data_IF_649098140095
#
_entry.id   IF_649098140095
#
_cell.length_a   1.000
_cell.length_b   1.000
_cell.length_c   1.000
_cell.angle_alpha   90.00
_cell.angle_beta   90.00
_cell.angle_gamma   90.00
#
_symmetry.space_group_name_H-M   'P 1'
#
loop_
_entity.id
_entity.type
_entity.pdbx_description
1 polymer ?
#
# COMPACT_ATOMS: atom_id res chain seq x y z
N UNK A 1 -20.68 -25.83 -16.62
CA UNK A 1 -19.88 -26.40 -15.97
C UNK A 1 -19.11 -25.38 -15.98
N UNK A 2 -18.26 -24.26 -14.36
CA UNK A 2 -17.69 -23.82 -14.18
C UNK A 2 -16.10 -23.86 -14.84
N UNK A 3 -15.45 -22.93 -15.69
CA UNK A 3 -14.25 -23.68 -16.46
C UNK A 3 -12.85 -22.28 -15.96
N UNK A 4 -13.75 -21.32 -15.07
CA UNK A 4 -12.76 -20.12 -14.47
C UNK A 4 -13.05 -20.43 -13.04
N UNK A 5 -12.10 -20.18 -12.28
CA UNK A 5 -12.19 -19.43 -10.92
C UNK A 5 -11.06 -18.35 -10.72
N UNK A 6 -11.54 -17.38 -10.07
CA UNK A 6 -10.90 -16.31 -9.55
C UNK A 6 -10.70 -16.11 -8.41
N UNK A 7 -9.62 -15.48 -8.02
CA UNK A 7 -9.27 -15.82 -6.23
C UNK A 7 -9.00 -14.38 -6.03
N UNK A 8 -9.06 -13.59 -5.09
CA UNK A 8 -8.59 -12.69 -4.70
C UNK A 8 -7.59 -13.07 -3.78
N UNK A 9 -6.67 -12.14 -3.28
CA UNK A 9 -5.30 -12.38 -3.09
C UNK A 9 -5.91 -12.14 -1.02
N UNK A 10 -6.34 -10.79 -1.18
CA UNK A 10 -5.91 -10.39 0.60
C UNK A 10 -7.87 -10.58 1.24
N UNK A 11 -7.27 -11.83 2.56
CA UNK A 11 -8.84 -12.21 2.77
C UNK A 11 -9.14 -12.92 2.44
N UNK A 12 -8.25 -13.71 1.12
CA UNK A 12 -8.71 -15.17 0.61
C UNK A 12 -7.64 -16.01 0.49
N UNK A 13 -6.32 -15.40 -0.19
CA UNK A 13 -5.21 -16.51 -0.82
C UNK A 13 -4.98 -16.11 0.36
N UNK A 14 -4.30 -14.56 0.85
CA UNK A 14 -3.35 -14.45 1.92
C UNK A 14 -4.33 -14.11 2.94
N UNK A 15 -4.22 -15.07 4.15
CA UNK A 15 -5.19 -14.93 5.32
C UNK A 15 -5.06 -13.61 6.04
N UNK A 16 -6.04 -12.57 6.27
CA UNK A 16 -5.60 -10.99 6.52
C UNK A 16 -6.72 -10.51 6.82
N UNK A 17 -6.62 -10.02 8.05
CA UNK A 17 -7.74 -8.64 8.77
C UNK A 17 -7.05 -7.59 8.15
N UNK A 18 -7.74 -7.23 7.16
CA UNK A 18 -7.57 -6.00 6.57
C UNK A 18 -7.26 -4.80 7.10
N UNK A 19 -7.95 -4.14 8.09
CA UNK A 19 -8.16 -3.21 8.47
C UNK A 19 -6.77 -3.55 9.92
N UNK A 20 -6.75 -4.26 10.60
CA UNK A 20 -5.74 -4.68 11.68
C UNK A 20 -4.23 -4.40 10.70
N UNK A 21 -4.23 -4.66 9.16
CA UNK A 21 -2.90 -5.06 8.50
C UNK A 21 -2.68 -3.39 7.80
N UNK A 22 -3.65 -2.76 7.82
CA UNK A 22 -3.71 -1.58 7.41
C UNK A 22 -3.23 -0.94 8.52
N UNK A 23 -3.58 -0.60 9.38
CA UNK A 23 -3.49 -0.02 10.91
C UNK A 23 -2.05 0.17 10.98
N UNK A 24 -1.34 -1.68 11.17
CA UNK A 24 -0.04 -1.64 11.29
C UNK A 24 1.16 -1.09 10.21
N UNK A 25 0.39 -1.05 8.64
CA UNK A 25 1.19 -0.56 7.63
C UNK A 25 1.18 0.85 8.07
N UNK A 26 0.08 1.59 8.03
CA UNK A 26 -0.04 2.95 7.87
C UNK A 26 1.02 3.57 9.33
N UNK A 27 0.87 3.03 10.52
CA UNK A 27 1.74 3.22 11.88
C UNK A 27 3.07 2.86 11.60
N UNK A 28 3.59 1.76 10.45
CA UNK A 28 4.85 2.20 10.29
C UNK A 28 5.47 2.65 9.07
N UNK A 29 4.43 2.89 8.61
CA UNK A 29 4.83 3.85 7.24
C UNK A 29 5.47 5.13 7.68
N UNK A 30 4.07 6.01 8.80
CA UNK A 30 4.00 7.36 9.36
C UNK A 30 5.30 7.47 10.23
N UNK A 31 5.40 6.59 11.06
CA UNK A 31 6.77 6.33 11.53
C UNK A 31 7.92 6.38 11.11
N UNK A 32 8.20 5.41 9.88
CA UNK A 32 9.63 5.76 9.14
C UNK A 32 9.29 7.08 8.34
N UNK A 33 8.80 7.76 7.84
CA UNK A 33 8.64 9.19 7.30
C UNK A 33 8.49 10.25 7.71
N UNK A 34 8.91 10.69 9.30
CA UNK A 34 8.20 11.09 10.13
C UNK A 34 9.00 12.42 10.30
N UNK A 35 10.12 12.31 9.66
CA UNK A 35 11.69 13.39 9.50
C UNK A 35 11.25 13.56 7.76
N UNK A 36 10.42 13.22 7.14
CA UNK A 36 9.94 14.23 5.75
C UNK A 36 8.39 15.11 5.98
N UNK A 37 7.90 13.98 6.77
CA UNK A 37 6.17 14.44 6.44
C UNK A 37 5.47 14.08 7.87
N UNK A 38 5.02 14.95 8.32
CA UNK A 38 4.28 14.90 9.56
C UNK A 38 3.53 13.38 9.40
N UNK A 39 3.07 12.64 10.07
CA UNK A 39 2.46 11.36 10.00
C UNK A 39 0.94 11.79 9.60
N UNK A 40 0.26 12.46 10.31
CA UNK A 40 -1.38 12.91 9.93
C UNK A 40 -1.47 13.42 8.56
N UNK A 41 -0.77 14.54 8.26
CA UNK A 41 -0.45 14.87 6.46
C UNK A 41 0.03 13.88 5.86
N UNK A 42 0.87 12.70 6.04
CA UNK A 42 1.16 11.49 5.14
C UNK A 42 0.01 11.34 4.88
N UNK A 43 -0.72 10.63 5.69
CA UNK A 43 -2.07 10.03 5.53
C UNK A 43 -3.43 10.72 4.97
N UNK A 44 -3.39 11.86 5.63
CA UNK A 44 -4.26 12.80 4.19
C UNK A 44 -4.13 13.18 3.05
N UNK A 45 -2.30 12.81 2.63
CA UNK A 45 -2.23 12.92 1.27
C UNK A 45 -2.43 11.37 0.75
N UNK A 46 -1.85 10.44 1.51
CA UNK A 46 -1.90 9.28 0.79
C UNK A 46 -3.52 8.63 0.50
N UNK A 47 -4.35 9.23 1.54
CA UNK A 47 -5.72 9.05 1.16
C UNK A 47 -6.64 9.95 0.36
N UNK A 48 -6.26 11.13 -0.25
CA UNK A 48 -6.95 11.77 -1.11
C UNK A 48 -6.42 11.25 -2.46
N UNK A 49 -4.64 10.97 -2.45
CA UNK A 49 -4.46 10.38 -3.66
C UNK A 49 -4.41 8.90 -4.36
N UNK A 50 -5.63 8.51 -3.11
CA UNK A 50 -5.56 6.59 -3.62
C UNK A 50 -6.97 6.88 -3.83
N UNK A 51 -8.17 7.61 -2.90
CA UNK A 51 -9.10 8.52 -3.79
C UNK A 51 -9.15 8.69 -4.90
N UNK A 52 -8.61 9.56 -5.95
CA UNK A 52 -8.27 10.24 -7.31
C UNK A 52 -7.60 8.82 -7.85
N UNK A 53 -6.95 7.99 -7.31
CA UNK A 53 -6.53 6.54 -8.17
C UNK A 53 -7.47 5.95 -8.50
N UNK A 54 -8.65 5.46 -7.56
CA UNK A 54 -9.86 4.98 -7.64
C UNK A 54 -10.52 5.36 -8.71
N UNK A 55 -10.44 6.81 -8.77
CA UNK A 55 -11.40 7.09 -9.28
C UNK A 55 -11.22 7.38 -10.97
N UNK A 56 -9.76 7.12 -10.95
CA UNK A 56 -9.16 7.02 -12.70
C UNK A 56 -9.82 6.85 -13.92
N UNK A 57 -10.22 7.61 -14.40
CA UNK A 57 -10.66 7.27 -16.40
C UNK A 57 -9.86 6.32 -16.94
N UNK A 58 -9.06 6.50 -16.99
CA UNK A 58 -8.27 5.49 -17.09
C UNK A 58 -7.29 5.97 -18.46
N UNK A 59 -7.36 7.30 -18.23
CA UNK A 59 -6.28 8.24 -19.02
C UNK A 59 -4.75 8.20 -18.94
N UNK A 60 -4.52 8.07 -18.10
CA UNK A 60 -3.45 7.79 -17.15
C UNK A 60 -3.29 6.69 -16.24
N UNK A 61 -2.11 6.06 -15.96
CA UNK A 61 -1.74 4.68 -14.97
C UNK A 61 -2.44 5.18 -13.54
N UNK A 62 -2.76 4.21 -12.62
CA UNK A 62 -3.27 4.48 -11.54
C UNK A 62 -1.86 5.05 -11.05
N UNK A 63 -1.11 4.80 -11.04
CA UNK A 63 0.46 5.48 -10.72
C UNK A 63 0.71 6.66 -10.83
N UNK A 64 0.47 6.94 -12.31
CA UNK A 64 0.42 8.63 -12.55
C UNK A 64 -0.42 9.33 -11.92
N UNK A 65 -1.45 8.96 -11.73
CA UNK A 65 -2.56 9.33 -11.41
C UNK A 65 -2.36 9.58 -9.54
N UNK A 66 -2.18 8.68 -8.96
CA UNK A 66 -1.60 8.97 -7.21
C UNK A 66 -0.23 9.79 -7.51
N UNK A 67 1.06 9.44 -8.03
CA UNK A 67 2.09 10.44 -8.08
C UNK A 67 1.73 11.83 -8.48
N UNK A 68 0.97 12.26 -9.28
CA UNK A 68 0.52 13.75 -9.54
C UNK A 68 -0.37 13.99 -8.16
N UNK A 69 -0.91 13.27 -7.46
CA UNK A 69 -2.01 14.15 -6.88
C UNK A 69 -0.82 14.05 -5.39
N UNK A 70 -0.49 12.59 -4.84
CA UNK A 70 0.69 12.69 -3.77
C UNK A 70 1.56 13.84 -3.48
N UNK A 71 2.40 14.03 -4.73
CA UNK A 71 3.17 15.30 -4.99
C UNK A 71 2.97 15.90 -4.91
N UNK A 72 1.46 16.71 -5.56
CA UNK A 72 1.22 17.81 -5.65
C UNK A 72 0.76 18.90 -4.65
N UNK A 73 1.02 17.45 -3.15
CA UNK A 73 1.03 18.31 -1.55
C UNK A 73 1.80 18.43 -0.95
N UNK A 74 3.61 18.28 -2.02
CA UNK A 74 4.57 18.14 -1.34
C UNK A 74 5.52 18.88 -1.66
N UNK A 75 6.80 19.59 -1.05
CA UNK A 75 7.19 20.98 -1.88
C UNK A 75 9.08 20.46 -2.38
N UNK A 76 9.13 19.40 -1.36
CA UNK A 76 10.63 19.14 -1.51
C UNK A 76 10.39 17.92 -3.35
N UNK A 77 11.81 17.35 -3.34
CA UNK A 77 11.60 16.58 -4.48
C UNK A 77 10.87 15.46 -4.63
N UNK A 78 10.21 14.85 -5.14
CA UNK A 78 9.57 13.77 -5.08
C UNK A 78 10.33 12.90 -5.00
N UNK A 79 11.90 12.58 -5.91
CA UNK A 79 12.72 11.21 -5.74
C UNK A 79 13.05 10.67 -4.82
N UNK A 80 13.13 12.04 -3.69
CA UNK A 80 13.62 11.64 -2.29
C UNK A 80 12.81 10.75 -1.05
N UNK A 81 11.14 10.80 -1.74
CA UNK A 81 10.08 10.35 -1.05
C UNK A 81 10.15 8.79 -1.74
N UNK A 82 10.48 9.14 -3.27
CA UNK A 82 10.52 7.38 -3.56
C UNK A 82 11.42 6.48 -3.07
N UNK A 83 12.68 7.23 -3.31
CA UNK A 83 14.08 6.60 -2.67
C UNK A 83 13.22 6.24 -1.46
N UNK A 84 12.85 6.65 -0.09
CA UNK A 84 12.19 6.22 1.11
C UNK A 84 11.33 4.81 1.08
N UNK A 85 10.44 5.49 -0.09
CA UNK A 85 9.50 4.12 -0.27
C UNK A 85 9.83 2.79 -0.57
N UNK A 86 10.46 2.64 -1.27
CA UNK A 86 11.61 2.09 -1.87
C UNK A 86 12.04 0.96 -0.42
N UNK A 87 13.19 1.56 0.18
CA UNK A 87 13.57 1.40 1.11
C UNK A 87 12.75 1.03 2.53
N UNK A 88 11.46 1.76 2.63
CA UNK A 88 10.46 1.02 3.63
C UNK A 88 9.94 -0.34 3.25
N UNK A 89 9.55 -0.44 1.84
CA UNK A 89 9.62 -1.99 1.44
C UNK A 89 10.66 -2.98 1.57
N UNK A 90 11.58 -2.56 1.44
CA UNK A 90 12.66 -3.75 1.68
C UNK A 90 12.83 -3.79 3.05
N UNK A 91 12.93 -3.06 3.97
CA UNK A 91 13.76 -2.97 4.91
C UNK A 91 12.58 -2.72 6.59
N UNK A 92 11.48 -2.08 6.36
CA UNK A 92 10.55 -2.34 7.34
C UNK A 92 9.23 -2.72 7.44
N UNK A 93 8.64 -2.68 5.61
CA UNK A 93 7.34 -3.61 5.57
C UNK A 93 7.38 -5.26 5.67
N UNK A 94 8.90 -5.90 5.92
CA UNK A 94 8.62 -7.16 5.81
C UNK A 94 8.45 -7.56 7.41
N UNK A 95 8.49 -6.57 8.60
CA UNK A 95 8.86 -6.26 10.45
C UNK A 95 6.87 -6.55 10.39
N UNK A 96 6.02 -5.89 9.46
CA UNK A 96 4.72 -5.98 9.84
C UNK A 96 3.98 -7.45 8.96
N UNK A 97 4.77 -8.35 8.73
CA UNK A 97 4.48 -9.82 8.14
C UNK A 97 3.48 -10.63 9.77
N UNK A 98 3.84 -10.24 11.26
CA UNK A 98 3.00 -10.58 12.29
C UNK A 98 1.56 -10.01 12.06
N UNK A 99 1.12 -9.12 10.87
CA UNK A 99 -0.28 -8.69 10.67
C UNK A 99 -1.21 -10.01 9.96
N UNK A 100 -0.30 -10.35 9.24
CA UNK A 100 -0.97 -11.85 8.27
C UNK A 100 -1.24 -12.81 8.76
N UNK A 101 -1.41 -13.53 8.30
CA UNK A 101 -1.99 -14.89 9.03
C UNK A 101 -0.87 -15.79 7.79
N UNK A 102 -0.99 -17.15 8.03
CA UNK A 102 -0.69 -17.81 7.06
C UNK A 102 -1.53 -19.34 6.61
N UNK A 103 -1.15 -20.00 5.90
CA UNK A 103 -2.35 -20.74 5.44
C UNK A 103 -1.68 -21.63 4.61
N UNK A 104 -1.45 -23.05 4.95
CA UNK A 104 -0.92 -23.81 4.21
C UNK A 104 -1.98 -24.43 2.93
N UNK A 105 -2.89 -24.41 3.24
CA UNK A 105 -4.09 -25.20 2.02
C UNK A 105 -3.88 -23.89 0.78
N UNK A 106 -3.96 -22.22 1.44
CA UNK A 106 -4.28 -21.51 0.17
C UNK A 106 -2.50 -21.04 -0.59
N UNK A 107 -1.52 -21.67 -0.04
CA UNK A 107 0.25 -21.39 -0.17
C UNK A 107 -0.18 -22.74 -1.42
N UNK A 108 -0.82 -23.94 -1.42
CA UNK A 108 -0.71 -25.17 -2.34
C UNK A 108 -2.07 -25.11 -3.57
N UNK A 109 -2.79 -24.00 -2.91
CA UNK A 109 -3.79 -23.34 -4.17
C UNK A 109 -3.69 -22.85 -5.42
N UNK A 110 -1.94 -22.39 -5.27
CA UNK A 110 -1.38 -21.42 -5.57
C UNK A 110 -0.29 -21.62 -6.53
N UNK A 111 0.06 -23.18 -6.16
CA UNK A 111 1.42 -23.43 -6.51
C UNK A 111 1.19 -24.70 -7.39
#
# INVERSE_FOLDING_TARGET
>A
MLKTILFDLDGTLLPMELDQFLHAYFHSLGAYLKDLIYPKSLFQYLDVATEAMVNNSGDLTNEQVFKNIFFSFIKEDPTLYMDRFDRFYTEEFPKIQSAVGFSSIMQKSVL
#
